data_IF_002047650416
#
_entry.id   IF_002047650416
#
_cell.length_a   1.000
_cell.length_b   1.000
_cell.length_c   1.000
_cell.angle_alpha   90.00
_cell.angle_beta   90.00
_cell.angle_gamma   90.00
#
_symmetry.space_group_name_H-M   'P 1'
#
loop_
_entity.id
_entity.type
_entity.pdbx_description
1 polymer ?
#
# COMPACT_ATOMS: atom_id res chain seq x y z
N UNK A 1 78.15 38.83 34.15
CA UNK A 1 76.79 39.07 34.28
C UNK A 1 76.37 39.28 32.97
N UNK A 2 75.23 38.16 32.85
CA UNK A 2 73.90 38.12 33.04
C UNK A 2 73.09 39.16 31.81
N UNK A 3 72.15 38.93 31.66
CA UNK A 3 70.93 37.74 31.33
C UNK A 3 70.07 38.23 30.16
N UNK A 4 69.94 37.20 29.29
CA UNK A 4 68.44 37.03 28.68
C UNK A 4 67.48 38.28 28.39
N UNK A 5 66.75 37.45 27.48
CA UNK A 5 65.55 37.80 27.27
C UNK A 5 65.28 39.13 26.28
N UNK A 6 64.47 39.40 25.08
CA UNK A 6 63.02 38.42 24.48
C UNK A 6 62.83 39.02 22.74
N UNK A 7 62.60 38.02 22.53
CA UNK A 7 62.10 38.23 21.25
C UNK A 7 60.47 38.18 21.44
N UNK A 8 59.46 39.62 21.05
CA UNK A 8 58.88 39.79 21.04
C UNK A 8 58.19 38.38 20.11
N UNK A 9 57.52 37.64 20.62
CA UNK A 9 56.67 36.62 19.65
C UNK A 9 55.81 37.47 19.52
N UNK A 10 55.46 38.09 18.88
CA UNK A 10 53.83 38.19 18.63
C UNK A 10 52.90 37.29 17.97
N UNK A 11 52.59 36.75 18.86
CA UNK A 11 51.69 35.74 18.34
C UNK A 11 50.49 36.76 18.49
N UNK A 12 50.30 37.53 17.82
CA UNK A 12 48.57 38.25 17.34
C UNK A 12 47.98 36.89 17.24
N UNK A 13 47.53 36.38 18.39
CA UNK A 13 46.22 35.61 17.81
C UNK A 13 45.74 36.69 17.54
N UNK A 14 44.71 36.18 16.03
CA UNK A 14 43.46 37.06 15.50
C UNK A 14 42.57 36.97 16.24
N UNK A 15 42.16 37.67 17.13
CA UNK A 15 40.99 37.84 17.97
C UNK A 15 40.14 38.23 16.66
N UNK A 16 39.44 37.70 15.78
CA UNK A 16 38.71 37.69 14.31
C UNK A 16 36.97 37.29 15.50
N UNK A 17 36.84 38.50 15.88
CA UNK A 17 35.20 38.39 15.98
C UNK A 17 34.18 37.81 14.52
N UNK A 18 33.45 36.64 14.93
CA UNK A 18 32.47 36.56 13.75
C UNK A 18 32.16 37.13 12.86
N UNK A 19 32.15 36.95 11.45
CA UNK A 19 31.57 37.63 10.55
C UNK A 19 30.26 37.94 10.25
N UNK A 20 29.87 38.93 10.14
CA UNK A 20 28.48 38.93 9.57
C UNK A 20 28.50 38.18 8.41
N UNK A 21 28.97 37.85 7.62
CA UNK A 21 28.64 36.59 6.37
C UNK A 21 29.02 35.07 6.62
N UNK A 22 29.36 35.29 7.97
CA UNK A 22 29.60 33.98 8.17
C UNK A 22 28.24 33.26 8.90
N UNK A 23 27.61 34.07 9.64
CA UNK A 23 25.92 33.81 9.99
C UNK A 23 25.50 33.94 9.11
N UNK A 24 25.39 34.77 8.02
CA UNK A 24 24.49 34.77 6.76
C UNK A 24 24.60 33.70 6.15
N UNK A 25 25.87 32.90 5.58
CA UNK A 25 26.09 31.79 5.08
C UNK A 25 25.36 30.32 5.89
N UNK A 26 26.02 30.46 7.40
CA UNK A 26 25.25 29.52 8.31
C UNK A 26 23.79 29.58 8.29
N UNK A 27 23.19 30.70 8.11
CA UNK A 27 21.73 30.50 7.92
C UNK A 27 21.17 30.66 6.63
N UNK A 28 21.57 30.49 5.32
CA UNK A 28 21.55 30.04 4.43
C UNK A 28 21.60 28.20 4.27
N UNK A 29 23.08 27.75 4.77
CA UNK A 29 22.99 26.68 4.78
C UNK A 29 21.94 24.99 5.93
N UNK A 30 21.65 26.69 6.94
CA UNK A 30 20.29 25.89 7.68
C UNK A 30 19.04 26.19 7.18
N UNK A 31 18.85 26.94 6.56
CA UNK A 31 17.42 26.65 5.63
C UNK A 31 17.58 26.07 4.38
N UNK A 32 18.35 26.21 3.59
CA UNK A 32 18.58 25.07 2.47
C UNK A 32 18.26 22.90 3.29
N UNK A 33 18.96 22.63 4.64
CA UNK A 33 18.87 21.70 5.19
C UNK A 33 17.73 21.28 5.88
N UNK A 34 16.84 22.78 6.36
CA UNK A 34 15.74 22.72 7.05
C UNK A 34 14.92 21.98 6.02
N UNK A 35 14.66 22.61 4.61
CA UNK A 35 13.82 22.47 3.43
C UNK A 35 13.87 21.10 2.88
N UNK A 36 15.36 20.72 3.18
CA UNK A 36 15.63 19.21 2.65
C UNK A 36 15.07 18.41 3.63
N UNK A 37 14.96 18.81 4.64
CA UNK A 37 14.26 17.99 5.69
C UNK A 37 12.50 17.50 5.84
N UNK A 38 12.04 19.26 6.09
CA UNK A 38 10.62 19.14 5.66
C UNK A 38 10.15 18.21 4.28
N UNK A 39 10.68 18.47 3.44
CA UNK A 39 10.26 17.89 2.01
C UNK A 39 10.78 16.25 2.49
N UNK A 40 11.67 16.14 2.93
CA UNK A 40 11.89 14.30 3.19
C UNK A 40 10.58 14.27 4.12
N UNK A 41 10.05 14.92 4.89
CA UNK A 41 8.88 14.28 5.50
C UNK A 41 7.65 14.21 5.16
N UNK A 42 7.25 15.19 4.04
CA UNK A 42 6.42 14.84 3.43
C UNK A 42 5.77 13.99 1.95
N UNK A 43 7.33 13.70 2.13
CA UNK A 43 7.54 12.11 0.60
C UNK A 43 7.04 10.78 1.79
N UNK A 44 7.82 10.93 3.43
CA UNK A 44 7.40 9.84 3.77
C UNK A 44 5.43 9.42 4.13
N UNK A 45 5.14 10.72 4.89
CA UNK A 45 3.82 10.97 4.91
C UNK A 45 2.70 10.87 3.36
N UNK A 46 3.49 10.80 2.15
CA UNK A 46 2.79 10.31 1.51
C UNK A 46 2.62 8.98 1.18
N UNK A 47 4.08 8.25 1.09
CA UNK A 47 3.98 7.09 1.37
C UNK A 47 3.27 5.91 2.03
N UNK A 48 3.17 6.75 3.62
CA UNK A 48 2.22 6.29 4.58
C UNK A 48 0.26 5.97 4.01
N UNK A 49 -0.14 7.21 3.26
CA UNK A 49 -1.74 7.41 2.79
C UNK A 49 -1.86 5.98 2.05
N UNK A 50 -0.72 5.68 1.01
CA UNK A 50 -0.65 4.79 -0.10
C UNK A 50 -0.50 3.37 1.05
N UNK A 51 -0.26 3.18 1.74
CA UNK A 51 -0.33 2.06 2.80
C UNK A 51 -1.48 1.61 3.43
N UNK A 52 -1.82 3.01 3.77
CA UNK A 52 -3.87 2.73 4.38
C UNK A 52 -4.49 2.87 3.66
N UNK A 53 -4.45 3.01 1.71
CA UNK A 53 -5.32 2.98 1.25
C UNK A 53 -5.50 1.13 0.77
N UNK A 54 -4.44 1.17 0.25
CA UNK A 54 -4.20 -0.38 0.14
C UNK A 54 -4.51 -1.64 1.22
N UNK A 55 -4.06 -1.18 2.29
CA UNK A 55 -5.05 -1.67 3.91
C UNK A 55 -6.43 -1.37 3.77
N UNK A 56 -7.32 -0.45 3.15
CA UNK A 56 -8.35 -0.60 3.48
C UNK A 56 -8.68 -1.08 1.82
N UNK A 57 -8.54 -1.38 1.15
CA UNK A 57 -9.01 -1.75 -0.34
C UNK A 57 -9.02 -3.85 0.01
N UNK A 58 -7.94 -3.91 0.53
CA UNK A 58 -7.90 -5.37 0.99
C UNK A 58 -8.74 -5.79 2.01
N UNK A 59 -9.14 -5.17 3.08
CA UNK A 59 -10.15 -5.36 4.27
C UNK A 59 -11.13 -5.16 3.74
N UNK A 60 -11.40 -4.52 2.65
CA UNK A 60 -12.91 -4.52 1.30
C UNK A 60 -13.23 -5.81 0.93
N UNK A 61 -12.31 -6.14 0.06
CA UNK A 61 -12.08 -7.43 -0.58
C UNK A 61 -12.29 -8.44 0.65
N UNK A 62 -11.69 -8.71 1.26
CA UNK A 62 -11.70 -9.91 2.58
C UNK A 62 -13.18 -9.77 3.11
N UNK A 63 -13.83 -8.22 3.34
CA UNK A 63 -15.27 -8.20 3.67
C UNK A 63 -16.28 -8.97 3.17
N UNK A 64 -16.24 -8.62 1.75
CA UNK A 64 -16.69 -9.30 0.37
C UNK A 64 -16.62 -10.80 0.30
N UNK A 65 -15.69 -11.18 -0.02
CA UNK A 65 -14.74 -12.52 0.08
C UNK A 65 -15.63 -13.43 1.03
N UNK A 66 -15.59 -12.61 2.44
CA UNK A 66 -16.03 -13.38 3.22
C UNK A 66 -17.06 -13.77 3.20
N UNK A 67 -18.19 -12.70 2.56
CA UNK A 67 -19.42 -12.60 2.48
C UNK A 67 -20.22 -13.47 1.56
N UNK A 68 -19.29 -14.28 0.21
CA UNK A 68 -19.60 -14.63 -0.44
C UNK A 68 -19.57 -16.11 -0.22
N UNK A 69 -18.45 -16.48 0.84
CA UNK A 69 -18.00 -17.80 1.69
C UNK A 69 -19.52 -18.31 2.42
N UNK A 70 -20.29 -17.25 2.92
CA UNK A 70 -21.37 -17.51 3.23
C UNK A 70 -22.80 -17.56 2.80
N UNK A 71 -22.70 -17.76 1.94
CA UNK A 71 -23.65 -18.07 0.83
C UNK A 71 -23.90 -19.88 0.62
N UNK A 72 -24.80 -20.03 0.44
CA UNK A 72 -25.11 -21.30 0.40
C UNK A 72 -24.82 -21.83 -0.72
N UNK A 73 -25.31 -20.85 -2.18
CA UNK A 73 -25.10 -21.22 -3.79
C UNK A 73 -25.66 -19.85 -3.42
N UNK A 74 -24.83 -19.43 -5.03
CA UNK A 74 -24.54 -18.03 -5.09
C UNK A 74 -24.51 -18.71 -7.52
N UNK A 75 -25.33 -18.70 -7.80
CA UNK A 75 -25.40 -18.97 -9.79
C UNK A 75 -24.63 -17.86 -9.91
N UNK A 76 -23.84 -18.00 -11.17
CA UNK A 76 -23.17 -17.00 -12.11
C UNK A 76 -23.72 -15.69 -12.27
N UNK A 77 -23.44 -14.77 -11.01
CA UNK A 77 -23.65 -13.29 -10.54
C UNK A 77 -22.24 -12.41 -10.66
N UNK A 78 -22.75 -10.76 -11.46
CA UNK A 78 -21.85 -9.60 -11.14
C UNK A 78 -22.56 -9.23 -9.77
N UNK A 79 -21.63 -8.44 -8.94
CA UNK A 79 -22.43 -7.50 -7.91
C UNK A 79 -20.98 -6.66 -7.27
N UNK A 80 -21.52 -5.56 -7.26
CA UNK A 80 -20.63 -4.61 -6.84
C UNK A 80 -21.02 -3.59 -5.77
N UNK A 81 -20.40 -2.70 -5.58
CA UNK A 81 -20.70 -1.15 -4.44
C UNK A 81 -19.33 -0.05 -4.84
N UNK A 82 -20.11 0.54 -4.20
CA UNK A 82 -18.99 1.94 -3.88
C UNK A 82 -19.02 2.46 -2.52
N UNK A 83 -17.98 2.30 -1.97
CA UNK A 83 -17.43 2.85 -0.57
C UNK A 83 -16.54 3.92 -0.84
N UNK A 84 -17.28 5.60 -0.71
CA UNK A 84 -16.47 6.63 -1.04
C UNK A 84 -15.79 6.63 -2.23
N UNK A 85 -14.24 6.42 -2.09
CA UNK A 85 -13.42 6.49 -3.31
C UNK A 85 -13.09 5.12 -3.65
N UNK A 86 -13.11 3.86 -3.05
CA UNK A 86 -13.22 2.96 -3.52
C UNK A 86 -14.98 2.24 -4.07
N UNK A 87 -14.79 1.35 -5.32
CA UNK A 87 -15.32 0.85 -6.01
C UNK A 87 -15.06 -1.26 -5.94
N UNK A 88 -15.58 -2.03 -5.60
CA UNK A 88 -15.79 -3.19 -6.11
C UNK A 88 -16.61 -3.85 -6.97
N UNK A 89 -16.09 -4.64 -7.59
CA UNK A 89 -17.12 -5.91 -8.51
C UNK A 89 -16.63 -7.05 -7.93
N UNK A 90 -17.99 -8.18 -7.78
CA UNK A 90 -17.14 -9.58 -7.28
C UNK A 90 -18.18 -9.89 -9.01
N UNK A 91 -17.10 -11.26 -9.32
CA UNK A 91 -17.74 -11.65 -10.33
C UNK A 91 -17.61 -13.20 -9.60
N UNK A 92 -18.67 -14.11 -9.75
CA UNK A 92 -18.74 -15.73 -9.46
C UNK A 92 -18.78 -16.43 -10.51
N UNK A 93 -18.01 -17.13 -11.20
CA UNK A 93 -18.13 -18.18 -12.07
C UNK A 93 -18.22 -19.77 -11.69
N UNK A 94 -19.48 -20.28 -12.40
CA UNK A 94 -19.77 -21.70 -12.07
C UNK A 94 -18.34 -22.66 -13.06
N UNK A 95 -17.54 -23.34 -12.35
CA UNK A 95 -16.53 -24.05 -12.63
C UNK A 95 -17.30 -25.29 -12.98
N UNK A 96 -17.53 -26.05 -14.45
CA UNK A 96 -17.77 -27.24 -14.16
C UNK A 96 -16.87 -28.66 -13.99
N UNK A 97 -17.31 -29.22 -13.41
CA UNK A 97 -16.46 -30.33 -12.26
C UNK A 97 -15.19 -31.75 -12.94
N UNK A 98 -16.19 -31.79 -14.32
CA UNK A 98 -15.42 -32.87 -15.32
C UNK A 98 -13.99 -32.27 -15.81
N UNK A 99 -13.49 -30.86 -15.66
CA UNK A 99 -11.88 -30.62 -15.90
C UNK A 99 -11.41 -30.48 -14.92
N UNK A 100 -11.28 -31.16 -13.70
CA UNK A 100 -10.36 -31.52 -12.58
C UNK A 100 -9.86 -33.06 -12.61
N UNK A 101 -8.33 -32.66 -13.12
CA UNK A 101 -7.11 -33.80 -13.50
C UNK A 101 -7.07 -34.67 -12.09
N UNK A 102 -7.92 -35.38 -11.98
CA UNK A 102 -7.53 -36.11 -11.07
C UNK A 102 -8.91 -36.96 -10.42
N UNK A 103 -10.16 -37.41 -10.64
CA UNK A 103 -11.59 -37.73 -10.33
C UNK A 103 -11.48 -38.99 -11.18
N UNK A 104 -10.82 -39.97 -11.24
CA UNK A 104 -10.94 -41.40 -11.87
C UNK A 104 -12.53 -42.11 -11.86
N UNK A 105 -13.24 -42.01 -12.41
CA UNK A 105 -14.60 -42.59 -11.92
C UNK A 105 -14.93 -43.92 -11.79
N UNK A 106 -14.86 -44.49 -10.85
CA UNK A 106 -15.55 -45.97 -10.36
C UNK A 106 -15.75 -45.74 -8.82
N UNK A 107 -16.34 -44.70 -8.19
CA UNK A 107 -17.71 -45.49 -7.33
C UNK A 107 -18.81 -44.03 -7.45
N UNK A 108 -19.79 -44.59 -8.09
CA UNK A 108 -21.27 -44.63 -7.93
C UNK A 108 -21.54 -44.20 -6.51
N UNK A 109 -20.93 -43.72 -5.75
CA UNK A 109 -21.54 -42.63 -4.85
C UNK A 109 -22.58 -41.59 -5.21
N UNK A 110 -23.34 -41.11 -4.85
CA UNK A 110 -23.90 -39.80 -4.71
C UNK A 110 -23.23 -38.83 -4.32
N UNK A 111 -22.74 -38.01 -5.22
CA UNK A 111 -22.22 -36.99 -4.99
C UNK A 111 -23.50 -35.86 -5.21
N UNK A 112 -24.52 -35.72 -4.69
CA UNK A 112 -25.41 -34.89 -4.08
C UNK A 112 -24.82 -33.47 -4.40
N UNK A 113 -24.99 -32.57 -5.28
CA UNK A 113 -24.98 -31.09 -5.11
C UNK A 113 -23.76 -30.27 -5.65
N UNK A 114 -22.55 -31.22 -5.27
CA UNK A 114 -21.50 -29.80 -4.74
C UNK A 114 -20.41 -29.28 -5.91
N UNK A 115 -20.99 -28.41 -6.60
CA UNK A 115 -20.35 -27.49 -8.04
C UNK A 115 -19.03 -26.56 -7.32
N UNK A 116 -18.26 -26.87 -8.39
CA UNK A 116 -16.77 -25.78 -7.73
C UNK A 116 -16.97 -24.15 -8.38
N UNK A 117 -17.53 -23.14 -7.86
CA UNK A 117 -17.60 -21.53 -7.94
C UNK A 117 -16.25 -21.31 -7.82
N UNK A 118 -15.34 -20.22 -8.98
CA UNK A 118 -14.75 -19.86 -8.76
C UNK A 118 -15.12 -18.13 -8.35
N UNK A 119 -14.92 -17.69 -7.53
CA UNK A 119 -15.16 -16.19 -6.83
C UNK A 119 -13.90 -15.18 -6.93
N UNK A 120 -13.85 -14.09 -7.95
CA UNK A 120 -13.03 -13.31 -8.18
C UNK A 120 -13.59 -11.95 -7.36
N UNK A 121 -12.82 -11.12 -6.55
CA UNK A 121 -13.45 -10.12 -5.84
C UNK A 121 -12.67 -9.09 -6.28
N UNK A 122 -12.64 -7.53 -7.17
CA UNK A 122 -11.77 -6.99 -7.25
C UNK A 122 -12.00 -5.37 -7.01
N UNK A 123 -11.64 -4.87 -6.04
CA UNK A 123 -11.49 -3.42 -5.82
C UNK A 123 -10.63 -2.84 -6.24
N UNK A 124 -11.13 -1.33 -6.50
CA UNK A 124 -10.67 -0.22 -7.55
C UNK A 124 -10.29 0.49 -6.78
N UNK A 125 -9.84 1.45 -7.26
CA UNK A 125 -9.64 3.70 -6.48
C UNK A 125 -8.97 4.18 -7.34
N UNK A 126 -9.40 5.50 -7.22
CA UNK A 126 -8.52 6.33 -7.98
C UNK A 126 -8.07 6.99 -6.96
N UNK A 127 -6.93 8.13 -7.04
CA UNK A 127 -6.22 9.27 -6.05
C UNK A 127 -6.85 10.40 -6.40
N UNK A 128 -7.69 10.30 -7.43
CA UNK A 128 -8.47 11.52 -7.75
C UNK A 128 -9.73 11.36 -7.84
N UNK A 129 -10.59 12.30 -7.21
CA UNK A 129 -11.91 12.04 -7.12
C UNK A 129 -12.62 11.80 -8.72
N UNK A 130 -12.09 12.89 -9.53
CA UNK A 130 -12.69 12.33 -11.06
C UNK A 130 -12.33 11.89 -12.18
N UNK A 131 -11.30 11.04 -11.15
CA UNK A 131 -9.81 10.10 -11.94
C UNK A 131 -10.06 8.73 -12.66
N UNK A 132 -9.72 8.14 -13.57
CA UNK A 132 -9.63 6.56 -13.97
C UNK A 132 -9.20 5.62 -12.91
N UNK A 133 -9.72 4.64 -12.28
CA UNK A 133 -9.55 4.01 -11.04
C UNK A 133 -7.85 3.44 -11.37
N UNK A 134 -6.83 3.64 -10.92
CA UNK A 134 -5.53 3.34 -11.30
C UNK A 134 -5.02 2.48 -10.35
N UNK A 135 -5.89 2.61 -9.54
CA UNK A 135 -5.45 1.56 -8.56
C UNK A 135 -6.28 0.28 -8.46
N UNK A 136 -5.32 -1.15 -8.21
CA UNK A 136 -6.77 -2.59 -8.18
C UNK A 136 -5.95 -3.47 -7.74
N UNK A 137 -6.76 -3.91 -6.92
CA UNK A 137 -6.46 -5.44 -5.61
C UNK A 137 -7.19 -6.61 -5.91
N UNK A 138 -7.00 -7.56 -6.44
CA UNK A 138 -7.59 -8.24 -6.97
C UNK A 138 -6.96 -9.84 -5.63
N UNK A 139 -8.71 -10.48 -5.52
CA UNK A 139 -8.53 -11.66 -4.49
C UNK A 139 -9.26 -12.57 -5.44
N UNK A 140 -8.58 -13.99 -5.92
CA UNK A 140 -9.61 -15.04 -6.02
C UNK A 140 -9.60 -16.46 -4.84
N UNK A 141 -10.61 -17.01 -5.01
CA UNK A 141 -10.85 -17.86 -4.28
C UNK A 141 -11.86 -19.18 -4.94
N UNK A 142 -11.48 -20.23 -4.38
CA UNK A 142 -12.21 -21.48 -5.28
C UNK A 142 -13.17 -22.37 -3.98
N UNK A 143 -14.27 -22.21 -4.36
CA UNK A 143 -15.15 -22.71 -3.00
C UNK A 143 -16.39 -23.77 -3.78
N UNK A 144 -16.60 -24.39 -3.39
CA UNK A 144 -17.60 -25.88 -3.64
C UNK A 144 -18.63 -25.59 -2.86
N UNK A 145 -20.01 -25.38 -3.66
CA UNK A 145 -21.13 -24.77 -3.18
C UNK A 145 -22.26 -26.22 -3.48
N UNK A 146 -23.50 -26.58 -2.79
CA UNK A 146 -24.37 -27.01 -2.45
C UNK A 146 -25.35 -26.22 -3.59
N UNK A 147 -25.41 -27.16 -4.88
CA UNK A 147 -26.64 -27.36 -6.09
C UNK A 147 -28.05 -27.97 -4.95
N UNK A 148 -29.20 -26.90 -5.04
CA UNK A 148 -30.68 -27.43 -4.60
C UNK A 148 -31.47 -28.04 -5.46
#
# INVERSE_FOLDING_TARGET
MNRFSREPDDFRGDCNGFSLLEVLVALVVFAVGVTGMLTALGYNLRDISYTEDHAMAVRIASREMNALRRLTYVPDSESGGEEGRFSWRITVEERDVDTLPGMDGDDESQTDALVPCEMEVVVSWSEDAEGEAVHKVKLNGIELFEDE
#
